data_IF_353025118336
#
_entry.id   IF_353025118336
#
_cell.length_a   1.000
_cell.length_b   1.000
_cell.length_c   1.000
_cell.angle_alpha   90.00
_cell.angle_beta   90.00
_cell.angle_gamma   90.00
#
_symmetry.space_group_name_H-M   'P 1'
#
loop_
_entity.id
_entity.type
_entity.pdbx_description
1 polymer ?
#
# COMPACT_ATOMS: atom_id res chain seq x y z
N UNK A 1 -3.87 34.01 10.43
CA UNK A 1 -4.21 34.19 8.66
C UNK A 1 -4.99 32.67 9.09
N UNK A 2 -6.34 32.41 7.94
CA UNK A 2 -6.33 30.77 8.24
C UNK A 2 -5.68 29.73 6.81
N UNK A 3 -6.03 28.81 7.53
CA UNK A 3 -5.36 27.26 6.74
C UNK A 3 -5.60 28.04 4.95
N UNK A 4 -6.73 28.00 4.30
CA UNK A 4 -6.79 28.40 3.67
C UNK A 4 -5.99 29.25 2.43
N UNK A 5 -5.95 30.25 3.51
CA UNK A 5 -5.03 31.40 2.95
C UNK A 5 -3.35 31.24 2.83
N UNK A 6 -3.00 30.70 4.02
CA UNK A 6 -1.59 29.62 4.31
C UNK A 6 -1.41 28.85 2.60
N UNK A 7 -2.68 27.75 2.43
CA UNK A 7 -2.58 27.28 1.14
C UNK A 7 -2.62 27.76 0.16
N UNK A 8 -3.05 28.84 -0.31
CA UNK A 8 -3.26 29.63 -1.03
C UNK A 8 -1.47 30.77 -1.59
N UNK A 9 -0.51 31.09 -0.17
CA UNK A 9 0.66 31.56 -0.15
C UNK A 9 1.44 29.81 -0.51
N UNK A 10 1.07 28.95 -1.10
CA UNK A 10 1.98 27.65 -0.95
C UNK A 10 2.98 27.78 0.32
N UNK A 11 2.85 27.98 1.50
CA UNK A 11 3.11 28.08 3.00
C UNK A 11 2.61 27.16 3.87
N UNK A 12 3.06 25.47 3.25
CA UNK A 12 2.44 24.64 3.13
C UNK A 12 2.84 24.08 5.06
N UNK A 13 4.13 24.16 5.68
CA UNK A 13 4.88 23.97 6.42
C UNK A 13 3.51 24.79 7.58
N UNK A 14 3.35 25.84 7.67
CA UNK A 14 2.79 27.11 7.88
C UNK A 14 1.30 26.54 8.37
N UNK A 15 0.72 25.77 7.06
CA UNK A 15 -0.33 25.50 6.88
C UNK A 15 -0.83 24.25 7.69
N UNK A 16 0.35 23.37 7.47
CA UNK A 16 0.39 22.11 8.95
C UNK A 16 0.48 21.96 9.84
N UNK A 17 1.25 23.29 10.09
CA UNK A 17 1.27 23.41 11.80
C UNK A 17 -0.16 24.39 12.50
N UNK A 18 -0.84 25.13 11.54
CA UNK A 18 -1.84 25.10 12.03
C UNK A 18 -3.14 24.60 12.13
N UNK A 19 -3.35 23.41 11.01
CA UNK A 19 -4.11 22.47 11.00
C UNK A 19 -3.73 21.33 11.79
N UNK A 20 -2.37 21.12 12.43
CA UNK A 20 -2.47 20.55 13.98
C UNK A 20 -2.67 20.69 14.91
N UNK A 21 -2.77 22.25 15.23
CA UNK A 21 -3.45 23.03 16.04
C UNK A 21 -4.87 23.26 16.47
N UNK A 22 -5.33 23.12 15.32
CA UNK A 22 -6.78 22.73 15.09
C UNK A 22 -7.63 21.91 15.53
N UNK A 23 -6.57 20.76 15.79
CA UNK A 23 -6.80 19.50 16.24
C UNK A 23 -8.02 18.84 15.31
N UNK A 24 -8.52 19.03 14.32
CA UNK A 24 -9.71 18.54 13.56
C UNK A 24 -9.19 17.19 12.39
N UNK A 25 -8.96 16.45 12.93
CA UNK A 25 -8.45 15.42 11.40
C UNK A 25 -8.74 15.65 10.09
N UNK A 26 -9.95 16.39 9.79
CA UNK A 26 -10.84 16.38 8.63
C UNK A 26 -9.97 17.87 7.84
N UNK A 27 -9.22 18.51 8.68
CA UNK A 27 -8.95 19.45 8.13
C UNK A 27 -6.86 19.58 8.07
N UNK A 28 -6.74 18.49 8.94
CA UNK A 28 -4.90 17.93 8.95
C UNK A 28 -4.98 17.46 7.53
N UNK A 29 -5.91 16.29 7.33
CA UNK A 29 -6.30 15.33 6.04
C UNK A 29 -6.07 16.17 4.49
N UNK A 30 -6.76 17.31 4.73
CA UNK A 30 -6.82 18.14 3.63
C UNK A 30 -5.77 18.52 3.17
N UNK A 31 -5.15 18.96 4.64
CA UNK A 31 -4.01 19.99 4.08
C UNK A 31 -2.45 18.69 3.92
N UNK A 32 -2.70 18.08 4.61
CA UNK A 32 -1.45 16.92 3.83
C UNK A 32 -1.91 16.71 2.77
N UNK A 33 -3.22 16.11 2.24
CA UNK A 33 -3.64 15.32 0.82
C UNK A 33 -2.95 16.62 -0.38
N UNK A 34 -3.13 18.22 0.45
CA UNK A 34 -2.92 19.32 -0.69
C UNK A 34 -1.66 19.41 -0.82
N UNK A 35 -0.52 18.75 -0.07
CA UNK A 35 0.95 18.72 -0.14
C UNK A 35 1.42 18.40 -1.15
N UNK A 36 2.25 18.63 -2.03
CA UNK A 36 2.82 17.94 -3.43
C UNK A 36 3.98 17.26 -2.60
N UNK A 37 4.50 15.68 -3.14
CA UNK A 37 5.32 14.54 -2.40
C UNK A 37 6.49 15.39 -2.64
N UNK A 38 6.72 15.73 -3.54
CA UNK A 38 8.48 16.67 -3.60
C UNK A 38 8.56 17.57 -2.30
N UNK A 39 7.59 18.89 -1.43
CA UNK A 39 7.84 19.44 0.09
C UNK A 39 8.12 18.56 0.60
N UNK A 40 7.37 17.14 0.62
CA UNK A 40 7.39 16.77 2.07
C UNK A 40 8.93 16.45 2.93
N UNK A 41 9.56 16.24 2.31
CA UNK A 41 10.83 16.22 2.79
C UNK A 41 11.59 17.47 3.11
N UNK A 42 10.91 18.49 2.68
CA UNK A 42 11.50 20.18 3.28
C UNK A 42 10.57 20.33 5.00
N UNK A 43 9.56 19.75 4.37
CA UNK A 43 8.59 19.86 5.25
C UNK A 43 8.91 19.21 6.88
N UNK A 44 9.09 17.84 6.31
CA UNK A 44 9.68 16.87 7.31
C UNK A 44 10.73 17.88 8.26
N UNK A 45 11.24 17.71 7.13
CA UNK A 45 12.94 18.55 8.12
C UNK A 45 12.74 19.82 8.58
N UNK A 46 11.69 20.81 8.68
CA UNK A 46 11.57 21.67 9.50
C UNK A 46 10.79 21.58 10.25
N UNK A 47 10.21 20.16 10.41
CA UNK A 47 9.28 20.32 11.35
C UNK A 47 9.67 19.60 12.62
N UNK A 48 9.26 20.38 14.30
CA UNK A 48 9.62 19.72 15.48
C UNK A 48 9.27 18.35 15.80
N UNK A 49 9.96 17.64 16.82
CA UNK A 49 9.39 16.58 16.97
C UNK A 49 8.38 15.99 17.69
N UNK A 50 7.66 17.44 18.52
CA UNK A 50 6.32 17.53 19.11
C UNK A 50 4.96 16.98 18.13
N UNK A 51 5.64 17.83 16.44
CA UNK A 51 4.57 17.94 15.51
C UNK A 51 5.00 16.26 14.69
N UNK A 52 5.48 15.90 14.76
CA UNK A 52 6.24 14.46 14.16
C UNK A 52 5.48 13.61 14.63
N UNK A 53 5.77 13.43 16.53
CA UNK A 53 4.55 12.47 17.05
C UNK A 53 3.23 12.75 16.56
N UNK A 54 2.46 13.91 16.73
CA UNK A 54 1.17 13.93 16.77
C UNK A 54 0.63 13.42 15.01
N UNK A 55 1.34 13.40 14.51
CA UNK A 55 1.29 13.13 12.70
C UNK A 55 1.67 11.73 12.47
N UNK A 56 1.97 10.80 13.56
CA UNK A 56 2.35 9.17 13.24
C UNK A 56 0.92 8.89 13.67
N UNK A 57 0.56 9.53 15.11
CA UNK A 57 -1.22 8.70 15.60
C UNK A 57 -1.90 9.25 13.93
N UNK A 58 -1.67 10.23 13.25
CA UNK A 58 -2.60 10.94 12.79
C UNK A 58 -2.51 9.68 11.35
N UNK A 59 -1.47 9.07 11.09
CA UNK A 59 -0.95 8.85 9.76
C UNK A 59 -1.53 7.44 10.27
N UNK A 60 -1.38 6.87 11.50
CA UNK A 60 -1.94 5.30 11.93
C UNK A 60 -3.47 5.05 11.64
N UNK A 61 -4.03 6.27 11.77
CA UNK A 61 -5.34 6.50 11.98
C UNK A 61 -5.65 6.26 10.39
N UNK A 62 -5.45 7.14 9.76
CA UNK A 62 -5.88 7.39 8.32
C UNK A 62 -5.30 6.66 7.07
N UNK A 63 -4.01 5.94 7.32
CA UNK A 63 -3.95 4.62 6.83
C UNK A 63 -5.02 3.03 6.85
N UNK A 64 -5.53 3.69 8.19
CA UNK A 64 -6.77 2.17 8.15
C UNK A 64 -8.04 3.00 7.71
N UNK A 65 -8.25 4.20 7.59
CA UNK A 65 -9.28 4.68 6.30
C UNK A 65 -9.07 4.89 5.32
N UNK A 66 -8.04 5.56 4.59
CA UNK A 66 -7.95 5.81 2.93
C UNK A 66 -7.00 4.93 2.33
N UNK A 67 -8.22 5.38 1.23
CA UNK A 67 -7.31 4.74 -0.10
C UNK A 67 -5.92 5.07 -0.70
N UNK A 68 -5.65 6.39 -0.41
CA UNK A 68 -4.31 6.71 -0.50
C UNK A 68 -3.37 6.19 -0.05
N UNK A 69 -2.86 4.66 0.17
CA UNK A 69 -1.95 3.59 1.16
C UNK A 69 -0.75 4.66 0.52
N UNK A 70 -0.05 4.70 -0.69
CA UNK A 70 0.95 4.45 -1.29
C UNK A 70 1.91 6.73 -0.71
N UNK A 71 0.67 7.11 -0.71
CA UNK A 71 1.23 8.32 -0.35
C UNK A 71 1.50 8.47 1.14
N UNK A 72 0.57 8.04 1.93
CA UNK A 72 0.84 8.04 3.33
C UNK A 72 2.28 7.44 3.46
N UNK A 73 2.78 6.17 2.95
CA UNK A 73 3.80 5.64 3.14
C UNK A 73 4.81 6.21 2.59
N UNK A 74 4.83 7.02 1.42
CA UNK A 74 6.26 7.79 1.15
C UNK A 74 6.30 8.77 2.73
N UNK A 75 5.28 9.74 2.91
CA UNK A 75 5.28 10.71 4.34
C UNK A 75 5.89 9.88 5.69
N UNK A 76 5.21 8.28 5.85
CA UNK A 76 6.28 7.85 6.66
C UNK A 76 7.42 7.78 6.32
N UNK A 77 8.15 7.18 5.35
CA UNK A 77 9.45 7.15 4.39
C UNK A 77 10.18 7.93 5.18
N UNK A 78 9.81 9.27 4.68
CA UNK A 78 10.92 10.81 5.18
C UNK A 78 11.01 10.86 6.39
N UNK A 79 9.66 10.53 7.24
CA UNK A 79 9.58 10.95 8.35
C UNK A 79 10.90 10.04 9.58
N UNK A 80 10.67 8.93 9.22
CA UNK A 80 11.59 7.75 9.45
C UNK A 80 13.14 8.16 8.93
N UNK A 81 13.38 8.62 7.97
CA UNK A 81 14.73 8.57 6.92
C UNK A 81 15.20 10.03 8.15
N UNK A 82 14.29 10.81 8.10
CA UNK A 82 14.89 12.02 9.04
C UNK A 82 14.59 11.94 10.50
N UNK A 83 13.23 11.68 11.23
CA UNK A 83 13.28 12.14 12.85
C UNK A 83 13.57 10.26 13.40
N UNK A 84 14.01 9.09 12.75
CA UNK A 84 13.63 8.26 13.24
C UNK A 84 14.51 7.84 14.39
N UNK A 85 16.26 8.45 14.07
CA UNK A 85 16.44 7.73 15.08
C UNK A 85 16.56 8.83 16.74
N UNK A 86 15.88 10.17 16.91
CA UNK A 86 15.29 10.76 17.28
C UNK A 86 13.99 10.81 18.30
N UNK A 87 13.17 9.91 17.38
CA UNK A 87 11.50 9.35 18.17
C UNK A 87 12.29 8.27 18.84
N UNK A 88 13.12 7.79 18.59
CA UNK A 88 13.59 6.64 19.24
C UNK A 88 14.35 6.69 21.01
N UNK A 89 15.16 7.64 20.72
CA UNK A 89 16.35 8.59 21.99
C UNK A 89 15.00 9.07 23.21
N UNK A 90 13.86 9.73 22.35
CA UNK A 90 12.52 10.48 22.91
C UNK A 90 12.00 9.48 23.47
N UNK A 91 11.77 8.34 23.62
CA UNK A 91 10.98 6.92 23.66
C UNK A 91 9.66 6.86 23.26
N UNK A 92 9.41 7.60 21.84
CA UNK A 92 8.58 7.34 21.99
C UNK A 92 7.68 6.72 20.77
N UNK A 93 8.52 5.40 21.00
CA UNK A 93 7.91 3.97 21.02
C UNK A 93 6.71 3.40 20.76
N UNK A 94 5.65 3.62 21.07
CA UNK A 94 4.04 3.71 20.87
C UNK A 94 3.80 4.12 20.01
N UNK A 95 4.13 5.80 19.59
CA UNK A 95 3.87 6.54 17.83
C UNK A 95 4.16 5.46 16.73
N UNK A 96 5.32 4.85 16.98
CA UNK A 96 5.74 4.05 15.95
C UNK A 96 5.36 2.96 15.84
N UNK A 97 4.90 1.90 17.49
CA UNK A 97 4.34 0.93 17.24
C UNK A 97 2.66 1.13 16.57
N UNK A 98 2.25 1.94 17.01
CA UNK A 98 1.08 2.62 16.10
C UNK A 98 0.85 2.46 14.65
N UNK A 99 1.68 2.76 14.41
CA UNK A 99 2.21 3.55 12.56
C UNK A 99 2.35 2.20 12.28
N UNK A 100 3.43 1.06 12.53
CA UNK A 100 3.44 -0.02 12.63
C UNK A 100 2.64 -1.24 11.77
N UNK A 101 1.92 -1.32 13.27
CA UNK A 101 0.45 -1.82 13.28
C UNK A 101 -0.29 -1.66 11.77
N UNK A 102 -0.61 -0.22 11.79
CA UNK A 102 -1.36 -0.22 11.11
C UNK A 102 -0.80 -0.79 9.52
N UNK A 103 0.33 -0.21 8.98
CA UNK A 103 1.04 -0.67 8.14
C UNK A 103 0.86 -2.44 7.77
N UNK A 104 1.03 -3.28 9.08
CA UNK A 104 0.82 -4.46 8.86
C UNK A 104 -0.13 -4.91 8.56
N UNK A 105 -1.66 -4.22 9.72
CA UNK A 105 -2.86 -4.62 8.86
C UNK A 105 -3.15 -4.38 7.68
N UNK A 106 -2.54 -2.99 6.90
CA UNK A 106 -2.85 -2.63 5.57
C UNK A 106 -2.56 -3.72 4.73
N UNK A 107 -0.81 -3.85 4.73
CA UNK A 107 -0.11 -5.27 4.45
C UNK A 107 -1.09 -6.41 3.64
N UNK A 108 -1.52 -6.91 5.16
CA UNK A 108 -2.01 -8.18 4.99
C UNK A 108 -3.78 -7.77 4.07
N UNK A 109 -4.44 -7.40 4.93
CA UNK A 109 -5.35 -6.85 3.44
C UNK A 109 -5.37 -6.97 1.99
N UNK A 110 -4.15 -6.33 1.90
CA UNK A 110 -3.69 -6.09 0.20
C UNK A 110 -3.02 -7.44 -0.41
N UNK A 111 -2.11 -8.08 0.34
CA UNK A 111 -1.42 -9.09 0.24
C UNK A 111 -2.85 -10.37 0.19
N UNK A 112 -3.64 -10.35 0.92
CA UNK A 112 -4.89 -11.71 0.79
C UNK A 112 -5.80 -11.29 -0.34
N UNK A 113 -5.73 -10.34 -0.70
CA UNK A 113 -6.75 -9.35 -1.98
C UNK A 113 -5.48 -9.70 -2.92
N UNK A 114 -4.56 -9.27 -2.92
CA UNK A 114 -3.71 -10.04 -4.39
C UNK A 114 -3.70 -11.58 -4.99
N UNK A 115 -3.61 -12.07 -3.52
CA UNK A 115 -3.48 -13.91 -3.76
C UNK A 115 -4.68 -14.15 -4.37
N UNK A 116 -5.45 -14.26 -3.86
CA UNK A 116 -7.27 -14.14 -4.14
C UNK A 116 -7.29 -13.53 -5.69
N UNK A 117 -6.70 -12.72 -6.36
CA UNK A 117 -7.37 -12.00 -7.38
C UNK A 117 -5.94 -12.84 -8.68
N UNK A 118 -4.81 -13.18 -7.99
CA UNK A 118 -3.50 -13.70 -8.74
C UNK A 118 -4.59 -15.57 -9.17
N UNK A 119 -4.65 -15.90 -8.01
CA UNK A 119 -5.00 -17.29 -8.03
C UNK A 119 -6.60 -17.06 -8.88
N UNK A 120 -7.37 -16.15 -8.65
CA UNK A 120 -8.60 -16.50 -9.67
C UNK A 120 -8.54 -15.81 -11.07
N UNK A 121 -7.40 -15.59 -11.39
CA UNK A 121 -6.65 -14.54 -12.74
C UNK A 121 -6.09 -15.95 -13.65
N UNK A 122 -5.10 -17.06 -12.57
CA UNK A 122 -4.68 -18.05 -12.94
C UNK A 122 -5.71 -18.99 -13.50
N UNK A 123 -6.85 -19.69 -12.61
CA UNK A 123 -7.71 -20.14 -12.77
C UNK A 123 -8.62 -19.57 -14.11
N UNK A 124 -8.81 -18.71 -13.97
CA UNK A 124 -10.10 -18.53 -15.35
C UNK A 124 -8.89 -18.66 -16.95
N UNK A 125 -7.34 -18.07 -16.63
CA UNK A 125 -6.13 -18.63 -17.80
C UNK A 125 -6.43 -20.36 -18.00
N UNK A 126 -6.60 -20.58 -17.00
CA UNK A 126 -6.64 -22.56 -16.94
C UNK A 126 -7.59 -22.96 -18.14
N UNK A 127 -8.81 -22.72 -17.34
CA UNK A 127 -10.09 -22.34 -17.86
C UNK A 127 -10.45 -22.41 -19.53
N UNK A 128 -9.79 -21.57 -19.75
CA UNK A 128 -9.83 -20.69 -21.09
C UNK A 128 -9.06 -21.64 -21.98
N UNK A 129 -7.84 -22.32 -21.28
CA UNK A 129 -6.73 -23.21 -21.82
C UNK A 129 -7.83 -24.26 -22.06
N UNK A 130 -8.80 -24.85 -21.28
CA UNK A 130 -9.02 -26.13 -21.51
C UNK A 130 -10.31 -26.39 -21.91
N UNK A 131 -11.28 -24.57 -22.03
CA UNK A 131 -12.37 -25.27 -23.20
C UNK A 131 -11.64 -24.56 -24.84
N UNK A 132 -10.79 -23.81 -24.62
CA UNK A 132 -9.96 -23.98 -26.47
C UNK A 132 -9.45 -25.16 -26.78
N UNK A 133 -9.05 -26.30 -26.02
CA UNK A 133 -8.54 -27.61 -26.18
C UNK A 133 -9.89 -28.62 -26.74
N UNK A 134 -10.82 -28.30 -25.62
CA UNK A 134 -12.29 -28.91 -25.66
C UNK A 134 -13.00 -28.34 -26.98
N UNK A 135 -13.10 -27.44 -27.77
CA UNK A 135 -13.65 -26.73 -29.05
C UNK A 135 -12.39 -27.19 -30.55
N UNK A 136 -11.23 -27.12 -30.12
CA UNK A 136 -10.28 -27.75 -31.11
C UNK A 136 -10.54 -29.26 -31.06
N UNK A 137 -10.42 -30.36 -29.93
CA UNK A 137 -11.26 -31.64 -30.08
C UNK A 137 -12.24 -31.98 -30.93
N UNK A 138 -13.13 -31.15 -30.84
CA UNK A 138 -14.31 -31.16 -31.07
C UNK A 138 -14.72 -30.90 -32.98
N UNK A 139 -13.46 -30.03 -33.13
CA UNK A 139 -13.72 -29.81 -35.12
C UNK A 139 -12.94 -30.68 -35.24
N UNK A 140 -11.92 -31.70 -34.47
CA UNK A 140 -11.07 -33.16 -35.14
C UNK A 140 -11.74 -34.41 -35.23
N UNK A 141 -12.81 -34.21 -34.58
CA UNK A 141 -13.55 -35.66 -34.65
C UNK A 141 -14.36 -36.11 -36.19
N UNK A 142 -14.22 -35.11 -36.97
CA UNK A 142 -14.56 -35.42 -38.85
C UNK A 142 -13.12 -35.35 -39.38
N UNK A 143 -12.32 -35.85 -39.06
CA UNK A 143 -11.15 -36.38 -39.46
C UNK A 143 -10.29 -37.44 -39.29
N UNK A 144 -10.63 -38.75 -39.33
CA UNK A 144 -10.29 -40.12 -39.46
C UNK A 144 -8.03 -39.90 -39.39
N UNK A 145 -7.73 -40.87 -38.25
CA UNK A 145 -6.39 -41.47 -38.39
C UNK A 145 -4.95 -40.86 -38.62
N UNK A 146 -4.17 -40.77 -38.31
CA UNK A 146 -2.83 -41.09 -38.07
C UNK A 146 -2.43 -40.94 -36.72
N UNK A 147 -1.64 -42.15 -36.00
CA UNK A 147 -0.52 -41.89 -35.25
C UNK A 147 0.39 -41.21 -34.95
N UNK A 148 0.86 -40.47 -34.46
CA UNK A 148 2.50 -40.69 -33.62
C UNK A 148 2.94 -39.40 -32.94
N UNK A 149 3.67 -39.49 -31.41
CA UNK A 149 4.99 -39.00 -30.77
C UNK A 149 4.88 -37.23 -30.79
N UNK A 150 4.15 -36.73 -29.52
CA UNK A 150 5.44 -36.17 -29.29
C UNK A 150 5.32 -35.87 -27.55
N UNK A 151 6.50 -36.39 -26.95
CA UNK A 151 6.64 -36.37 -25.24
C UNK A 151 6.03 -34.76 -24.82
N UNK A 152 5.42 -34.86 -23.63
CA UNK A 152 5.67 -33.48 -22.50
C UNK A 152 5.57 -34.33 -21.63
N UNK A 153 7.12 -34.79 -20.75
CA UNK A 153 6.90 -34.86 -19.55
C UNK A 153 7.08 -33.44 -18.84
N UNK A 154 6.03 -33.20 -17.74
CA UNK A 154 6.31 -32.23 -16.35
C UNK A 154 6.17 -33.37 -15.60
N UNK A 155 6.33 -34.06 -14.99
CA UNK A 155 5.79 -34.26 -13.61
C UNK A 155 6.73 -33.37 -12.35
N UNK A 156 5.74 -33.13 -11.17
CA UNK A 156 6.02 -33.21 -9.95
C UNK A 156 5.15 -32.27 -9.46
N UNK A 157 3.71 -33.50 -8.67
CA UNK A 157 3.81 -32.82 -7.33
C UNK A 157 4.79 -32.92 -6.20
N UNK A 158 5.36 -31.71 -6.07
CA UNK A 158 5.57 -32.10 -4.47
C UNK A 158 4.56 -31.38 -3.24
N UNK A 159 4.17 -32.46 -2.47
CA UNK A 159 3.21 -32.51 -1.54
C UNK A 159 4.03 -33.01 -0.43
N UNK A 160 5.03 -32.04 0.34
CA UNK A 160 5.25 -32.39 1.37
C UNK A 160 4.53 -31.46 2.93
N UNK A 161 3.86 -32.29 2.78
CA UNK A 161 2.94 -32.83 4.83
C UNK A 161 3.54 -32.34 5.75
N UNK A 162 2.89 -31.28 6.58
CA UNK A 162 2.85 -31.55 7.62
C UNK A 162 4.06 -32.05 8.79
N UNK A 163 4.90 -31.53 9.22
CA UNK A 163 5.02 -31.40 10.93
C UNK A 163 5.45 -30.33 11.19
#
# INVERSE_FOLDING_TARGET
MGINNALKDQDYLNALIMAVKMNEANHIRQVIETIPVCDVELIVSSLGLQFIKRLLYIFASALDASKHVQFYLKWLKHIMTIHGSSLVQQGNKPALVAVLQSVERRNEQLSKMCDYNQYMTDYVRYSQKTVVKTLDEDHDEMNGKSDLDSEDEDAFMDNSVLD
#
